data_IF_945356493997
#
_entry.id   IF_945356493997
#
_cell.length_a   1.000
_cell.length_b   1.000
_cell.length_c   1.000
_cell.angle_alpha   90.00
_cell.angle_beta   90.00
_cell.angle_gamma   90.00
#
_symmetry.space_group_name_H-M   'P 1'
#
loop_
_entity.id
_entity.type
_entity.pdbx_description
1 polymer ?
#
# COMPACT_ATOMS: atom_id res chain seq x y z
N UNK A 1 -12.04 3.99 19.45
CA UNK A 1 -12.54 4.15 18.20
C UNK A 1 -11.13 4.19 17.55
N UNK A 2 -11.19 3.19 16.35
CA UNK A 2 -9.56 2.41 16.18
C UNK A 2 -9.70 2.98 14.37
N UNK A 3 -8.68 3.83 14.60
CA UNK A 3 -8.48 4.77 13.22
C UNK A 3 -7.67 3.51 12.36
N UNK A 4 -8.15 3.63 11.11
CA UNK A 4 -7.49 2.82 10.15
C UNK A 4 -6.75 3.80 9.19
N UNK A 5 -5.09 3.67 8.74
CA UNK A 5 -4.61 4.41 7.64
C UNK A 5 -4.94 3.86 6.57
N UNK A 6 -5.67 2.63 6.50
CA UNK A 6 -6.17 2.17 5.04
C UNK A 6 -6.98 0.93 5.71
N UNK A 7 -8.06 1.13 4.36
CA UNK A 7 -8.72 -0.07 4.93
C UNK A 7 -9.86 -0.26 3.01
N UNK A 8 -9.74 -1.61 3.56
CA UNK A 8 -10.13 -1.91 1.80
C UNK A 8 -9.36 -1.56 0.72
N UNK A 9 -8.29 -1.39 0.81
CA UNK A 9 -7.49 -1.28 -0.48
C UNK A 9 -7.16 -2.70 -1.37
N UNK A 10 -7.45 -2.27 -2.49
CA UNK A 10 -6.98 -3.82 -3.64
C UNK A 10 -6.68 -2.70 -4.96
N UNK A 11 -5.07 -2.71 -5.00
CA UNK A 11 -4.09 -2.58 -6.51
C UNK A 11 -3.57 -3.19 -7.06
N UNK A 12 -3.46 -3.52 -7.74
CA UNK A 12 -2.56 -3.85 -9.17
C UNK A 12 -1.94 -3.02 -9.97
N UNK A 13 -0.61 -3.11 -9.97
CA UNK A 13 0.34 -2.48 -10.87
C UNK A 13 1.35 -3.34 -12.26
N UNK A 14 0.94 -3.09 -13.32
CA UNK A 14 1.60 -3.94 -13.79
C UNK A 14 3.04 -3.06 -14.24
N UNK A 15 4.10 -4.20 -14.69
CA UNK A 15 5.66 -4.01 -15.20
C UNK A 15 5.43 -3.09 -16.59
N UNK A 16 6.12 -1.77 -16.12
CA UNK A 16 6.25 -0.68 -16.82
C UNK A 16 5.29 0.60 -16.68
N UNK A 17 4.27 0.22 -15.96
CA UNK A 17 3.50 1.41 -15.70
C UNK A 17 3.78 1.93 -14.50
N UNK A 18 3.79 3.37 -14.83
CA UNK A 18 3.89 4.50 -13.84
C UNK A 18 2.57 5.13 -13.36
N UNK A 19 2.71 4.70 -11.72
CA UNK A 19 1.44 5.10 -11.04
C UNK A 19 2.02 6.56 -9.48
N UNK A 20 0.81 7.40 -9.58
CA UNK A 20 1.22 7.84 -8.63
C UNK A 20 0.02 7.96 -7.26
N UNK A 21 0.50 8.18 -6.37
CA UNK A 21 -0.31 8.41 -4.92
C UNK A 21 -0.57 9.53 -4.75
N UNK A 22 -2.14 9.84 -4.87
CA UNK A 22 -2.70 11.44 -4.34
C UNK A 22 -3.18 11.25 -3.61
N UNK A 23 -3.54 12.45 -2.97
CA UNK A 23 -4.67 12.62 -1.59
C UNK A 23 -3.84 13.85 -0.71
N UNK A 24 -4.90 14.16 0.48
CA UNK A 24 -4.41 14.97 1.37
C UNK A 24 -3.63 14.29 2.48
N UNK A 25 -2.80 15.74 2.83
CA UNK A 25 -1.96 14.72 4.52
C UNK A 25 -2.79 13.83 5.22
N UNK A 26 -2.12 13.07 5.65
CA UNK A 26 -2.35 11.80 6.45
C UNK A 26 -3.93 11.06 6.34
N UNK A 27 -4.09 11.04 4.67
CA UNK A 27 -5.04 9.85 4.47
C UNK A 27 -4.14 8.28 3.88
N UNK A 28 -3.22 7.89 4.43
CA UNK A 28 -2.30 6.90 4.83
C UNK A 28 -1.50 6.77 3.01
N UNK A 29 -1.21 7.28 2.08
CA UNK A 29 -0.58 7.58 0.95
C UNK A 29 1.03 6.58 1.55
N UNK A 30 1.58 7.73 2.29
CA UNK A 30 3.87 7.06 2.85
C UNK A 30 2.96 5.76 3.34
N UNK A 31 1.97 5.44 4.12
CA UNK A 31 1.76 4.44 4.95
C UNK A 31 1.61 3.28 3.96
N UNK A 32 0.85 3.40 2.85
CA UNK A 32 0.65 2.51 1.97
C UNK A 32 2.22 1.98 0.60
N UNK A 33 2.98 2.98 0.48
CA UNK A 33 4.15 3.22 0.04
C UNK A 33 5.37 2.22 1.17
N UNK A 34 5.30 2.44 2.19
CA UNK A 34 6.21 1.73 3.20
C UNK A 34 5.69 0.25 2.89
N UNK A 35 4.74 -0.27 3.59
CA UNK A 35 3.85 -1.39 3.19
C UNK A 35 4.31 -2.00 1.76
N UNK A 36 4.21 -1.40 0.95
CA UNK A 36 4.78 -2.23 -0.72
C UNK A 36 6.11 -2.03 -0.42
N UNK A 37 7.19 -1.35 0.14
CA UNK A 37 8.71 -1.37 0.15
C UNK A 37 8.53 -1.86 1.36
N UNK A 38 8.07 -3.15 1.77
CA UNK A 38 8.56 -4.08 3.13
C UNK A 38 9.05 -3.49 4.49
N UNK A 39 8.60 -2.21 4.33
CA UNK A 39 9.31 -1.59 5.71
C UNK A 39 8.64 -0.79 6.88
N UNK A 40 7.21 -1.69 6.72
CA UNK A 40 6.17 -1.52 7.85
C UNK A 40 5.03 -2.42 7.31
N UNK A 41 4.78 -3.46 8.48
CA UNK A 41 3.85 -4.44 8.31
C UNK A 41 2.70 -4.15 8.51
N UNK A 42 1.34 -5.00 7.74
CA UNK A 42 0.40 -4.35 7.46
C UNK A 42 -0.83 -5.19 8.04
N UNK A 43 -2.05 -4.80 8.52
CA UNK A 43 -2.83 -6.20 9.65
C UNK A 43 -3.48 -6.99 9.41
N UNK A 44 -3.78 -7.04 7.53
CA UNK A 44 -4.63 -8.36 7.20
C UNK A 44 -4.58 -8.33 4.82
N UNK A 45 -4.28 -9.04 4.56
CA UNK A 45 -4.31 -9.05 3.17
C UNK A 45 -3.19 -9.31 2.80
N UNK A 46 -2.56 -9.36 1.67
CA UNK A 46 -1.65 -9.84 1.11
C UNK A 46 -0.89 -8.94 0.32
N UNK A 47 0.03 -8.59 0.04
CA UNK A 47 1.33 -7.95 -0.44
C UNK A 47 2.28 -8.58 -1.66
N UNK A 48 2.15 -8.29 -2.39
CA UNK A 48 3.41 -9.07 -3.81
C UNK A 48 3.64 -8.32 -4.56
N UNK A 49 4.62 -8.25 -4.88
CA UNK A 49 5.88 -7.49 -5.75
C UNK A 49 6.89 -8.09 -6.08
N UNK A 50 6.92 -7.99 -7.83
CA UNK A 50 7.69 -9.31 -8.62
C UNK A 50 7.04 -10.55 -8.32
N UNK A 51 6.14 -11.01 -7.70
CA UNK A 51 5.72 -12.25 -7.59
C UNK A 51 5.71 -12.36 -6.28
N UNK A 52 6.07 -12.08 -5.35
CA UNK A 52 7.14 -12.30 -4.40
C UNK A 52 6.45 -11.32 -3.30
N UNK A 53 5.92 -12.15 -1.75
CA UNK A 53 4.94 -11.39 -0.89
C UNK A 53 5.99 -11.24 0.06
N UNK A 54 5.87 -9.94 0.51
CA UNK A 54 6.60 -8.43 0.91
C UNK A 54 6.48 -8.67 2.58
#
# INVERSE_FOLDING_TARGET
MVTHALDGLDLDVRAGELVAVVGPSGCGKSTMLRIVAGLLPFSSGVVQVGGRDV
#
